data_IF_731289739494
#
_entry.id   IF_731289739494
#
_cell.length_a   1.000
_cell.length_b   1.000
_cell.length_c   1.000
_cell.angle_alpha   90.00
_cell.angle_beta   90.00
_cell.angle_gamma   90.00
#
_symmetry.space_group_name_H-M   'P 1'
#
loop_
_entity.id
_entity.type
_entity.pdbx_description
1 polymer ?
#
# COMPACT_ATOMS: atom_id res chain seq x y z
N UNK A 1 -13.58 -27.46 11.11
CA UNK A 1 -14.36 -26.11 11.39
C UNK A 1 -13.94 -25.49 10.07
N UNK A 2 -14.58 -25.07 8.90
CA UNK A 2 -14.32 -24.33 7.95
C UNK A 2 -13.61 -22.78 8.41
N UNK A 3 -12.72 -22.69 8.25
CA UNK A 3 -12.74 -21.25 8.99
C UNK A 3 -13.61 -20.34 7.98
N UNK A 4 -14.35 -19.21 8.23
CA UNK A 4 -14.80 -18.04 7.49
C UNK A 4 -13.97 -17.26 7.38
N UNK A 5 -13.56 -17.18 5.44
CA UNK A 5 -12.40 -16.65 4.95
C UNK A 5 -12.94 -15.09 5.18
N UNK A 6 -11.74 -14.22 4.85
CA UNK A 6 -11.99 -13.01 4.35
C UNK A 6 -12.49 -12.65 3.22
N UNK A 7 -13.49 -11.65 2.12
CA UNK A 7 -13.72 -11.28 1.11
C UNK A 7 -12.62 -11.44 0.11
N UNK A 8 -11.38 -11.06 0.57
CA UNK A 8 -10.19 -10.99 0.19
C UNK A 8 -9.55 -12.18 -0.54
N UNK A 9 -10.06 -13.30 0.09
CA UNK A 9 -9.26 -14.62 -0.56
C UNK A 9 -9.92 -14.80 -1.90
N UNK A 10 -10.90 -14.22 -2.65
CA UNK A 10 -11.51 -14.50 -3.95
C UNK A 10 -10.27 -14.23 -4.71
N UNK A 11 -9.43 -13.36 -4.25
CA UNK A 11 -8.33 -12.77 -5.17
C UNK A 11 -6.65 -13.61 -5.04
N UNK A 12 -6.89 -14.81 -4.22
CA UNK A 12 -5.60 -15.29 -3.71
C UNK A 12 -4.52 -15.89 -4.83
N UNK A 13 -5.68 -16.47 -5.74
CA UNK A 13 -4.83 -16.93 -7.02
C UNK A 13 -4.65 -15.84 -7.95
N UNK A 14 -5.05 -14.47 -7.79
CA UNK A 14 -4.77 -13.56 -8.85
C UNK A 14 -3.35 -12.92 -8.25
N UNK A 15 -3.17 -13.20 -7.10
CA UNK A 15 -1.49 -12.50 -6.53
C UNK A 15 -0.75 -13.40 -6.99
N UNK A 16 -0.56 -14.61 -6.76
CA UNK A 16 0.57 -15.85 -7.30
C UNK A 16 0.51 -15.44 -8.91
N UNK A 17 -0.27 -15.63 -9.28
CA UNK A 17 -0.68 -15.16 -10.71
C UNK A 17 0.34 -14.04 -10.98
N UNK A 18 0.06 -13.36 -10.84
CA UNK A 18 0.45 -11.63 -10.96
C UNK A 18 1.83 -11.44 -10.56
N UNK A 19 2.20 -12.38 -9.33
CA UNK A 19 3.74 -12.69 -8.92
C UNK A 19 4.41 -13.34 -10.33
N UNK A 20 3.85 -14.25 -10.78
CA UNK A 20 4.71 -15.33 -11.77
C UNK A 20 5.01 -14.32 -13.22
N UNK A 21 3.83 -13.64 -13.26
CA UNK A 21 3.57 -12.88 -14.71
C UNK A 21 4.69 -11.97 -14.31
N UNK A 22 4.88 -11.12 -13.51
CA UNK A 22 5.52 -9.78 -13.58
C UNK A 22 7.36 -10.49 -13.47
N UNK A 23 7.85 -11.95 -12.67
CA UNK A 23 9.11 -12.44 -12.56
C UNK A 23 8.95 -13.04 -14.27
N UNK A 24 8.46 -13.11 -15.34
CA UNK A 24 8.48 -13.83 -16.47
C UNK A 24 9.98 -13.54 -17.00
N UNK A 25 9.84 -12.09 -16.95
CA UNK A 25 11.44 -11.46 -17.93
C UNK A 25 12.49 -11.49 -17.02
N UNK A 26 12.37 -12.28 -15.54
CA UNK A 26 13.13 -13.07 -14.83
C UNK A 26 12.79 -14.19 -14.54
N UNK A 27 12.35 -15.44 -15.23
CA UNK A 27 11.73 -16.89 -14.90
C UNK A 27 13.11 -17.23 -14.59
N UNK A 28 14.14 -17.18 -15.71
CA UNK A 28 15.58 -18.17 -14.86
C UNK A 28 16.15 -17.47 -13.77
N UNK A 29 15.89 -16.25 -13.13
CA UNK A 29 16.38 -15.81 -11.49
C UNK A 29 15.79 -16.60 -10.77
N UNK A 30 14.34 -16.60 -10.85
CA UNK A 30 13.57 -17.37 -9.89
C UNK A 30 13.33 -18.61 -9.96
N UNK A 31 13.71 -19.85 -11.26
CA UNK A 31 13.75 -20.69 -11.14
C UNK A 31 15.39 -21.15 -10.42
N UNK A 32 16.63 -20.05 -10.65
CA UNK A 32 17.85 -20.65 -10.54
C UNK A 32 17.89 -20.01 -8.71
N UNK A 33 17.17 -19.46 -8.23
CA UNK A 33 17.00 -18.66 -6.71
C UNK A 33 16.17 -20.10 -5.81
N UNK A 34 15.28 -20.86 -6.41
CA UNK A 34 14.74 -21.88 -6.18
C UNK A 34 15.62 -22.73 -6.13
N UNK A 35 15.94 -23.17 -7.43
CA UNK A 35 17.11 -24.08 -7.39
C UNK A 35 18.25 -24.31 -6.42
N UNK A 36 19.03 -23.20 -5.96
CA UNK A 36 19.96 -22.83 -5.01
C UNK A 36 19.28 -22.79 -3.50
N UNK A 37 18.22 -22.87 -3.36
CA UNK A 37 17.58 -22.98 -2.14
C UNK A 37 17.99 -21.60 -1.52
N UNK A 38 17.91 -20.19 -2.30
CA UNK A 38 17.58 -19.33 -1.86
C UNK A 38 15.97 -18.58 -1.44
N UNK A 39 15.32 -19.44 -1.87
CA UNK A 39 13.73 -19.13 -1.75
C UNK A 39 12.89 -20.74 -1.93
N UNK A 40 11.87 -20.89 -0.98
CA UNK A 40 11.01 -22.20 -1.33
C UNK A 40 10.21 -21.47 -2.37
N UNK A 41 9.80 -22.77 -3.03
CA UNK A 41 8.49 -22.32 -4.56
C UNK A 41 6.92 -22.35 -3.83
N UNK A 42 6.89 -21.53 -2.52
CA UNK A 42 5.78 -21.58 -1.94
C UNK A 42 5.64 -20.08 -1.22
N UNK A 43 4.60 -19.25 -0.95
CA UNK A 43 3.82 -18.33 0.06
C UNK A 43 3.02 -19.25 0.92
N UNK A 44 3.68 -18.98 2.32
CA UNK A 44 2.99 -18.84 3.96
C UNK A 44 1.76 -18.24 3.84
N UNK A 45 0.30 -18.36 3.62
CA UNK A 45 -0.92 -17.45 3.80
C UNK A 45 -0.55 -18.14 5.74
N UNK A 46 -1.27 -16.70 6.56
CA UNK A 46 -1.85 -16.94 7.77
C UNK A 46 -3.29 -16.77 7.70
N UNK A 47 -3.58 -17.56 7.96
CA UNK A 47 -5.57 -17.22 8.30
C UNK A 47 -6.04 -17.33 9.74
N UNK A 48 -4.79 -16.64 10.83
CA UNK A 48 -5.11 -16.25 12.29
C UNK A 48 -6.24 -14.88 11.93
N UNK A 49 -7.21 -14.80 13.67
CA UNK A 49 -7.90 -13.88 13.39
C UNK A 49 -6.98 -12.72 13.76
N UNK A 50 -6.11 -12.12 13.44
CA UNK A 50 -5.25 -11.25 14.44
C UNK A 50 -5.24 -9.77 13.24
N UNK A 51 -4.84 -8.76 13.91
CA UNK A 51 -4.73 -7.60 13.08
C UNK A 51 -3.83 -7.53 12.25
N UNK A 52 -3.85 -7.01 11.02
CA UNK A 52 -2.98 -6.85 10.28
C UNK A 52 -1.38 -6.91 10.69
N UNK A 53 -0.42 -7.64 10.04
CA UNK A 53 1.04 -7.89 10.26
C UNK A 53 1.50 -7.59 8.47
N UNK A 54 2.44 -6.72 8.52
CA UNK A 54 2.98 -6.67 7.14
C UNK A 54 3.51 -8.03 6.66
N UNK A 55 3.87 -8.53 5.63
CA UNK A 55 4.53 -9.79 5.04
C UNK A 55 5.83 -9.52 5.44
N UNK A 56 6.77 -11.16 5.41
CA UNK A 56 8.05 -11.30 6.16
C UNK A 56 8.60 -12.16 5.15
N UNK A 57 9.83 -12.10 5.34
CA UNK A 57 10.49 -13.04 4.49
C UNK A 57 11.20 -13.49 5.88
N UNK A 58 11.65 -15.28 5.98
CA UNK A 58 11.99 -15.54 7.19
C UNK A 58 13.66 -16.44 6.46
N UNK A 59 14.70 -15.67 6.50
CA UNK A 59 15.88 -15.88 6.64
C UNK A 59 16.36 -17.20 6.64
N UNK A 60 15.94 -18.33 7.41
CA UNK A 60 16.29 -19.36 8.11
C UNK A 60 15.27 -20.42 7.20
N UNK A 61 14.32 -20.14 7.25
CA UNK A 61 13.35 -21.26 6.13
C UNK A 61 13.20 -21.04 4.82
N UNK A 62 14.13 -20.00 4.40
CA UNK A 62 13.16 -19.05 2.64
C UNK A 62 12.12 -18.81 2.35
N UNK A 63 11.37 -18.91 3.37
CA UNK A 63 9.60 -18.54 3.19
C UNK A 63 9.33 -17.48 3.30
N UNK A 64 8.21 -17.00 2.77
CA UNK A 64 7.88 -15.65 2.50
C UNK A 64 6.49 -15.82 3.23
N UNK A 65 5.93 -14.96 4.56
CA UNK A 65 5.07 -15.69 5.31
C UNK A 65 4.26 -14.06 4.93
N UNK A 66 2.48 -14.11 4.39
CA UNK A 66 1.51 -13.29 4.14
C UNK A 66 0.32 -13.59 4.84
N UNK A 67 -0.69 -12.29 5.57
CA UNK A 67 -1.28 -12.34 6.69
C UNK A 67 -2.89 -12.15 5.96
N UNK A 68 -3.70 -13.09 5.99
CA UNK A 68 -5.12 -12.62 5.39
C UNK A 68 -5.49 -11.34 5.24
N UNK A 69 -5.54 -11.08 7.15
CA UNK A 69 -5.70 -9.64 7.41
C UNK A 69 -5.09 -8.70 7.07
N UNK A 70 -3.47 -8.89 6.73
CA UNK A 70 -2.71 -7.50 6.25
C UNK A 70 -3.36 -7.58 4.41
N UNK A 71 -3.87 -8.85 3.67
CA UNK A 71 -4.44 -8.26 2.67
C UNK A 71 -5.70 -7.43 2.35
N UNK A 72 -6.48 -7.97 3.57
CA UNK A 72 -8.22 -7.51 3.78
C UNK A 72 -7.79 -6.00 3.62
N UNK A 73 -7.52 -5.69 5.07
CA UNK A 73 -6.46 -4.65 5.30
C UNK A 73 -5.96 -3.16 4.16
N UNK A 74 -5.13 -4.12 3.21
CA UNK A 74 -4.77 -3.75 2.16
C UNK A 74 -5.61 -2.92 1.16
N UNK A 75 -6.25 -4.33 0.61
CA UNK A 75 -7.55 -3.89 -0.08
C UNK A 75 -8.40 -2.64 0.17
N UNK A 76 -9.10 -2.65 1.00
CA UNK A 76 -9.91 -1.91 2.20
C UNK A 76 -9.15 -0.50 1.76
N UNK A 77 -7.85 -0.33 2.35
CA UNK A 77 -7.42 0.76 2.71
C UNK A 77 -7.18 1.54 1.25
N UNK A 78 -7.14 1.09 0.10
CA UNK A 78 -6.48 0.91 -1.71
C UNK A 78 -7.93 1.57 -2.41
N UNK A 79 -9.00 0.35 -1.72
CA UNK A 79 -10.26 0.75 -2.12
C UNK A 79 -10.55 2.33 -1.90
N UNK A 80 -10.87 2.50 -0.52
CA UNK A 80 -11.28 3.64 0.19
C UNK A 80 -10.79 4.90 -0.15
N UNK A 81 -9.24 4.66 -0.01
CA UNK A 81 -8.25 6.26 -0.68
C UNK A 81 -8.36 6.75 -1.73
N UNK A 82 -8.40 5.48 -2.96
CA UNK A 82 -8.99 5.62 -4.27
C UNK A 82 -10.06 6.63 -4.84
N UNK A 83 -10.70 6.00 -4.49
CA UNK A 83 -12.49 6.05 -4.70
C UNK A 83 -12.95 7.51 -4.11
N UNK A 84 -12.04 7.64 -2.70
CA UNK A 84 -12.59 9.16 -2.15
C UNK A 84 -11.69 10.53 -2.60
N UNK A 85 -10.35 10.03 -3.14
CA UNK A 85 -9.97 10.79 -4.18
C UNK A 85 -10.10 10.92 -5.61
N UNK A 86 -10.72 9.97 -6.19
CA UNK A 86 -11.35 10.09 -7.57
C UNK A 86 -12.57 10.72 -7.74
N UNK A 87 -13.75 10.39 -6.85
CA UNK A 87 -15.06 10.84 -7.01
C UNK A 87 -15.09 12.08 -5.70
N UNK A 88 -14.34 12.38 -5.20
CA UNK A 88 -14.62 13.07 -4.07
C UNK A 88 -13.52 14.39 -4.23
N UNK A 89 -12.68 14.22 -4.99
CA UNK A 89 -11.82 15.06 -4.92
C UNK A 89 -11.10 15.49 -6.48
N UNK A 90 -10.85 14.55 -7.30
CA UNK A 90 -10.44 14.26 -8.39
C UNK A 90 -11.20 15.33 -9.58
N UNK A 91 -12.67 14.49 -9.93
CA UNK A 91 -13.66 14.96 -10.43
C UNK A 91 -14.05 15.65 -10.31
N UNK A 92 -14.64 16.29 -9.04
CA UNK A 92 -15.17 17.82 -8.98
C UNK A 92 -14.11 18.73 -9.35
N UNK A 93 -12.18 18.56 -8.84
CA UNK A 93 -11.40 19.88 -9.47
C UNK A 93 -11.29 19.45 -10.52
N UNK A 94 -11.25 18.74 -11.64
CA UNK A 94 -11.50 18.94 -13.01
C UNK A 94 -12.77 19.33 -13.72
N UNK A 95 -13.58 19.65 -13.04
CA UNK A 95 -15.22 20.21 -13.46
C UNK A 95 -15.25 21.39 -12.95
N UNK A 96 -14.40 21.48 -12.01
CA UNK A 96 -14.25 23.26 -11.47
C UNK A 96 -15.45 23.27 -10.45
N UNK A 97 -15.75 21.91 -9.65
CA UNK A 97 -16.83 22.26 -8.23
C UNK A 97 -16.41 21.57 -7.46
N UNK A 98 -15.19 21.52 -7.00
CA UNK A 98 -14.49 21.22 -5.78
C UNK A 98 -14.51 22.14 -4.50
N UNK A 99 -15.04 22.27 -3.65
CA UNK A 99 -15.58 23.14 -2.53
C UNK A 99 -14.27 23.50 -1.38
N UNK A 100 -13.10 22.38 -1.56
CA UNK A 100 -12.01 22.42 -1.14
C UNK A 100 -12.07 21.56 -0.01
N UNK A 101 -13.24 20.76 0.20
CA UNK A 101 -14.02 19.73 1.32
C UNK A 101 -14.12 18.35 0.57
N UNK A 102 -14.15 17.36 1.09
CA UNK A 102 -14.73 16.28 0.85
C UNK A 102 -15.87 15.97 1.25
N UNK A 103 -17.28 15.92 0.13
CA UNK A 103 -18.79 15.76 0.44
C UNK A 103 -19.15 14.51 0.58
N UNK A 104 -19.40 13.91 1.11
CA UNK A 104 -20.10 12.63 1.18
C UNK A 104 -21.70 12.23 0.64
N UNK A 105 -21.68 13.04 -0.39
CA UNK A 105 -23.18 13.40 -1.25
C UNK A 105 -23.69 12.50 -1.15
N UNK A 106 -23.12 10.80 -2.04
CA UNK A 106 -23.55 9.97 -2.50
C UNK A 106 -23.01 8.77 -1.83
N UNK A 107 -23.68 7.26 -1.76
CA UNK A 107 -23.65 6.55 -1.26
C UNK A 107 -22.16 5.46 -1.61
N UNK A 108 -21.45 5.59 -2.96
CA UNK A 108 -19.86 5.04 -3.14
C UNK A 108 -19.32 6.05 -2.39
N UNK A 109 -19.21 7.66 -2.30
CA UNK A 109 -18.40 7.54 -1.19
C UNK A 109 -18.92 7.74 0.37
N UNK A 110 -19.73 7.66 0.25
CA UNK A 110 -20.70 7.00 2.17
C UNK A 110 -19.98 5.55 2.56
N UNK A 111 -20.09 4.70 1.22
CA UNK A 111 -19.66 3.76 1.59
C UNK A 111 -18.25 3.15 1.37
N UNK A 112 -17.43 4.38 1.00
CA UNK A 112 -15.82 3.87 0.56
C UNK A 112 -15.36 4.63 2.17
N UNK A 113 -15.87 5.93 2.96
CA UNK A 113 -15.65 6.66 4.16
C UNK A 113 -16.13 5.26 5.42
N UNK A 114 -16.73 4.39 5.21
CA UNK A 114 -17.23 3.32 6.23
C UNK A 114 -16.06 2.41 5.81
N UNK A 115 -15.52 1.77 4.52
CA UNK A 115 -14.53 1.16 4.65
C UNK A 115 -13.14 1.38 5.52
N UNK A 116 -13.16 2.56 4.90
CA UNK A 116 -11.88 3.27 5.63
C UNK A 116 -11.89 3.14 6.91
N UNK A 117 -13.13 3.59 7.71
CA UNK A 117 -13.28 3.56 9.21
C UNK A 117 -12.81 1.99 9.91
N UNK A 118 -13.79 1.34 8.99
CA UNK A 118 -13.19 0.10 9.06
C UNK A 118 -11.90 -0.62 9.06
N UNK A 119 -11.33 -0.34 7.78
CA UNK A 119 -9.72 -0.32 7.70
C UNK A 119 -9.02 0.05 8.87
N UNK A 120 -9.05 1.17 9.16
CA UNK A 120 -8.44 1.69 10.36
C UNK A 120 -8.75 1.27 11.67
N UNK A 121 -9.97 0.80 12.22
CA UNK A 121 -10.20 0.23 13.29
C UNK A 121 -9.29 -1.21 13.41
N UNK A 122 -9.88 -2.02 12.49
CA UNK A 122 -9.04 -2.94 11.90
C UNK A 122 -7.76 -3.75 12.23
N UNK A 123 -6.48 -2.54 11.98
CA UNK A 123 -5.43 -2.17 12.11
C UNK A 123 -5.29 -2.56 13.86
N UNK A 124 -5.79 -1.99 14.50
CA UNK A 124 -6.14 -2.14 15.73
C UNK A 124 -6.34 -3.66 16.70
N UNK A 125 -7.76 -3.75 16.04
CA UNK A 125 -8.48 -4.47 16.89
C UNK A 125 -8.90 -5.44 15.60
N UNK A 126 -8.90 -7.45 15.45
CA UNK A 126 -9.59 -8.15 14.41
C UNK A 126 -10.88 -8.02 14.53
N UNK A 127 -11.76 -7.20 13.48
CA UNK A 127 -13.02 -7.55 13.31
C UNK A 127 -13.58 -8.63 11.90
N UNK A 128 -14.52 -9.29 11.88
CA UNK A 128 -15.11 -9.84 10.25
C UNK A 128 -15.79 -8.41 9.81
N UNK A 129 -15.06 -8.69 7.94
CA UNK A 129 -15.47 -7.78 6.96
C UNK A 129 -16.86 -8.50 6.84
N UNK A 130 -17.81 -7.14 6.88
CA UNK A 130 -19.22 -7.30 6.53
C UNK A 130 -19.51 -7.37 5.05
N UNK A 131 -19.47 -8.23 4.68
CA UNK A 131 -20.10 -8.88 3.07
C UNK A 131 -21.10 -7.32 2.75
N UNK A 132 -22.60 -7.19 3.20
CA UNK A 132 -23.26 -6.83 2.39
C UNK A 132 -23.19 -5.61 2.85
N UNK A 133 -22.54 -4.82 4.04
CA UNK A 133 -22.22 -3.77 4.21
C UNK A 133 -21.39 -2.66 3.90
N UNK A 134 -20.26 -3.63 3.62
CA UNK A 134 -19.04 -2.78 3.10
C UNK A 134 -18.74 -3.39 1.75
N UNK A 135 -17.89 -2.53 0.90
CA UNK A 135 -17.27 -2.80 -0.28
C UNK A 135 -16.25 -3.75 -0.29
N UNK A 136 -16.16 -4.53 -0.97
CA UNK A 136 -15.19 -6.05 -1.40
C UNK A 136 -15.38 -6.41 -2.23
N UNK A 137 -13.67 -7.20 -2.83
CA UNK A 137 -13.13 -7.74 -4.22
C UNK A 137 -14.44 -8.39 -4.99
N UNK A 138 -15.22 -9.00 -4.09
CA UNK A 138 -16.31 -10.31 -5.02
C UNK A 138 -17.64 -9.41 -5.61
N UNK A 139 -18.40 -8.93 -4.38
CA UNK A 139 -19.21 -8.40 -4.80
C UNK A 139 -19.44 -6.92 -4.99
N UNK A 140 -20.09 -6.39 -6.20
CA UNK A 140 -20.43 -5.16 -6.14
C UNK A 140 -21.74 -4.67 -6.41
N UNK A 141 -22.51 -3.75 -5.52
CA UNK A 141 -23.82 -3.20 -5.19
C UNK A 141 -24.74 -1.85 -5.96
N UNK A 142 -23.31 -1.49 -6.74
CA UNK A 142 -24.05 -0.39 -7.67
C UNK A 142 -22.88 -0.60 -9.14
N UNK A 143 -23.28 0.11 -10.45
CA UNK A 143 -22.86 0.13 -11.57
C UNK A 143 -21.46 1.48 -11.26
N UNK A 144 -20.90 2.13 -10.10
CA UNK A 144 -20.56 2.97 -9.80
C UNK A 144 -19.38 2.39 -9.12
N UNK A 145 -19.94 1.54 -8.44
CA UNK A 145 -19.09 -0.09 -8.03
C UNK A 145 -18.35 -0.90 -8.58
N UNK A 146 -18.96 -1.09 -9.59
CA UNK A 146 -18.45 -1.90 -10.57
C UNK A 146 -17.51 -1.41 -11.76
N UNK A 147 -17.72 -0.33 -12.01
CA UNK A 147 -16.35 0.83 -11.91
C UNK A 147 -14.51 0.67 -11.25
N UNK A 148 -15.31 0.70 -10.54
CA UNK A 148 -13.88 0.75 -9.32
C UNK A 148 -13.15 -0.77 -8.60
N UNK A 149 -14.25 -1.47 -8.22
CA UNK A 149 -14.02 -2.74 -7.83
C UNK A 149 -12.72 -3.54 -8.88
N UNK A 150 -12.88 -3.85 -10.01
CA UNK A 150 -11.88 -4.39 -10.46
C UNK A 150 -10.43 -3.36 -11.47
N UNK A 151 -10.98 -1.90 -10.87
CA UNK A 151 -9.27 -1.35 -11.18
C UNK A 151 -8.63 -1.23 -9.52
N UNK A 152 -9.59 -1.25 -8.34
CA UNK A 152 -8.61 -1.87 -7.00
C UNK A 152 -8.55 -2.95 -6.76
N UNK A 153 -8.72 -4.01 -7.44
CA UNK A 153 -8.55 -5.31 -7.33
C UNK A 153 -6.64 -5.45 -8.25
N UNK A 154 -6.77 -4.80 -9.40
CA UNK A 154 -5.57 -4.60 -10.40
C UNK A 154 -4.62 -3.56 -9.30
N UNK A 155 -5.19 -2.71 -9.00
CA UNK A 155 -4.08 -1.60 -8.01
C UNK A 155 -3.43 -2.59 -6.90
N UNK A 156 -4.57 -3.15 -5.85
CA UNK A 156 -4.00 -3.89 -5.22
C UNK A 156 -3.33 -4.93 -5.16
N UNK A 157 -2.78 -5.61 -6.47
CA UNK A 157 -2.55 -6.43 -7.18
C UNK A 157 -1.68 -6.53 -6.93
N UNK A 158 -0.81 -5.15 -7.95
CA UNK A 158 0.34 -4.37 -8.03
C UNK A 158 1.21 -4.19 -6.54
N UNK A 159 0.71 -3.37 -5.52
CA UNK A 159 0.95 -3.14 -4.38
C UNK A 159 1.29 -4.64 -3.61
N UNK A 160 0.83 -5.51 -3.55
CA UNK A 160 0.63 -7.07 -2.87
C UNK A 160 2.13 -7.67 -3.35
N UNK A 161 1.96 -7.33 -5.06
CA UNK A 161 2.79 -8.06 -5.23
C UNK A 161 4.33 -7.04 -5.58
N UNK A 162 4.16 -5.87 -5.11
CA UNK A 162 5.70 -5.05 -4.92
C UNK A 162 6.31 -5.73 -3.83
N UNK A 163 5.08 -5.24 -2.80
CA UNK A 163 5.67 -6.50 -1.42
C UNK A 163 6.52 -7.63 -1.36
N UNK A 164 5.80 -8.57 -2.36
CA UNK A 164 5.87 -9.69 -2.27
C UNK A 164 7.55 -9.94 -2.98
N UNK A 165 7.93 -8.75 -4.01
CA UNK A 165 9.63 -8.94 -4.73
C UNK A 165 10.34 -8.03 -3.80
N UNK A 166 9.85 -7.15 -2.71
CA UNK A 166 10.33 -6.84 -1.83
C UNK A 166 11.30 -8.13 -0.20
N UNK A 167 10.12 -8.51 -0.21
CA UNK A 167 10.85 -9.61 0.78
C UNK A 167 11.28 -10.82 0.04
N UNK A 168 11.16 -11.20 -0.85
CA UNK A 168 11.62 -12.07 -2.10
C UNK A 168 13.27 -11.59 -2.49
N UNK A 169 13.47 -10.03 -2.46
CA UNK A 169 14.80 -9.61 -2.80
C UNK A 169 15.75 -9.32 -1.62
N UNK A 170 15.20 -9.69 -0.41
CA UNK A 170 15.96 -9.64 1.14
C UNK A 170 16.19 -11.28 1.40
N UNK A 171 15.67 -12.40 0.55
CA UNK A 171 16.29 -13.71 -0.01
C UNK A 171 17.14 -13.75 -0.54
N UNK A 172 17.23 -12.97 -1.90
CA UNK A 172 18.13 -13.75 -3.09
C UNK A 172 19.21 -12.58 -2.99
N UNK A 173 19.17 -11.09 -2.16
CA UNK A 173 20.45 -10.66 -2.11
C UNK A 173 21.17 -11.13 -0.91
N UNK A 174 20.57 -12.08 -0.25
CA UNK A 174 20.96 -13.02 1.32
C UNK A 174 21.31 -12.03 1.91
N UNK A 175 20.90 -11.18 2.24
CA UNK A 175 19.92 -9.95 3.43
C UNK A 175 20.55 -10.87 4.62
N UNK A 176 21.05 -10.14 5.75
CA UNK A 176 21.22 -11.09 7.11
C UNK A 176 20.58 -9.81 8.32
N UNK A 177 19.39 -10.53 8.47
CA UNK A 177 19.18 -9.63 9.90
C UNK A 177 19.69 -9.62 10.99
N UNK A 178 20.19 -7.81 11.82
CA UNK A 178 20.93 -7.85 13.01
C UNK A 178 20.62 -8.57 13.93
N UNK A 179 21.23 -8.17 15.35
CA UNK A 179 20.79 -8.69 16.67
C UNK A 179 19.60 -8.84 17.09
N UNK A 180 19.14 -7.76 16.55
CA UNK A 180 17.02 -7.40 17.53
C UNK A 180 16.40 -8.02 15.84
N UNK A 181 17.06 -8.71 15.02
CA UNK A 181 16.10 -9.15 14.02
C UNK A 181 15.67 -8.27 12.84
N UNK A 182 16.35 -7.45 13.01
CA UNK A 182 15.56 -6.43 11.59
C UNK A 182 16.64 -6.26 10.92
N UNK A 183 16.40 -5.77 9.59
CA UNK A 183 16.96 -5.27 8.96
C UNK A 183 17.81 -4.16 8.74
N UNK A 184 18.87 -3.95 7.81
CA UNK A 184 19.61 -2.72 7.95
C UNK A 184 19.10 -1.68 6.92
N UNK A 185 19.39 -0.72 7.41
CA UNK A 185 18.67 0.82 6.81
C UNK A 185 19.48 0.30 5.20
N UNK A 186 20.55 0.32 4.83
CA UNK A 186 20.49 -0.06 2.76
C UNK A 186 20.24 -1.58 2.37
N UNK A 187 19.98 -2.58 3.32
CA UNK A 187 19.75 -3.77 2.58
C UNK A 187 17.63 -3.62 2.70
N UNK A 188 16.80 -2.36 3.26
CA UNK A 188 15.54 -2.02 2.56
C UNK A 188 15.87 -1.38 1.48
N UNK A 189 16.50 -0.63 1.41
CA UNK A 189 16.86 0.33 0.48
C UNK A 189 16.85 -0.58 -1.00
N UNK A 190 17.97 -1.89 -0.71
CA UNK A 190 18.31 -2.99 -1.76
C UNK A 190 17.11 -3.80 -2.52
N UNK A 191 16.32 -3.71 -1.22
CA UNK A 191 15.56 -4.54 -1.68
C UNK A 191 14.23 -4.11 -2.02
N UNK A 192 13.77 -2.88 -1.69
CA UNK A 192 13.18 -1.92 -2.32
C UNK A 192 13.61 -1.57 -4.12
N UNK A 193 14.97 -1.30 -3.72
CA UNK A 193 15.28 -0.86 -5.23
C UNK A 193 15.18 -2.61 -6.14
N UNK A 194 15.82 -3.75 -5.88
CA UNK A 194 14.92 -4.71 -6.62
C UNK A 194 13.59 -4.99 -6.83
N UNK A 195 12.84 -4.85 -5.76
CA UNK A 195 11.09 -4.69 -5.72
C UNK A 195 11.12 -3.99 -7.43
N UNK A 196 11.50 -2.69 -7.15
CA UNK A 196 11.00 -1.91 -8.60
C UNK A 196 11.46 -2.58 -10.00
N UNK A 197 12.88 -3.16 -9.70
CA UNK A 197 13.08 -3.77 -11.05
C UNK A 197 12.32 -4.29 -12.09
N UNK A 198 11.01 -4.99 -11.54
CA UNK A 198 9.69 -5.80 -11.34
C UNK A 198 9.03 -4.57 -11.93
N UNK A 199 9.06 -3.90 -12.05
CA UNK A 199 7.66 -2.95 -12.07
C UNK A 199 8.30 -1.88 -13.51
N UNK A 200 9.29 -1.47 -13.31
CA UNK A 200 9.43 -0.72 -14.46
C UNK A 200 10.50 -0.92 -15.70
N UNK A 201 10.40 -1.47 -16.14
CA UNK A 201 11.20 -2.21 -17.19
C UNK A 201 11.30 -0.62 -18.58
N UNK A 202 11.97 -0.91 -19.65
CA UNK A 202 12.69 0.06 -20.58
C UNK A 202 11.30 -0.21 -21.26
N UNK A 203 10.79 1.10 -21.80
CA UNK A 203 9.87 1.58 -22.56
C UNK A 203 8.54 1.27 -21.63
N UNK A 204 8.29 0.92 -20.41
CA UNK A 204 7.23 1.51 -19.71
C UNK A 204 6.52 2.80 -19.89
N UNK A 205 5.13 2.57 -20.65
CA UNK A 205 4.38 4.34 -20.69
C UNK A 205 4.53 5.01 -19.60
N UNK A 206 3.93 6.39 -19.37
CA UNK A 206 3.24 7.29 -18.66
C UNK A 206 1.75 6.91 -18.06
N UNK A 207 1.29 6.53 -18.53
CA UNK A 207 -0.01 5.83 -17.65
C UNK A 207 0.08 4.63 -16.82
N UNK A 208 1.22 3.73 -17.63
CA UNK A 208 1.60 2.01 -16.89
C UNK A 208 2.63 3.08 -15.61
N UNK A 209 3.34 4.00 -15.97
CA UNK A 209 3.98 4.16 -14.67
C UNK A 209 2.95 5.02 -13.45
N UNK A 210 2.59 5.72 -13.98
CA UNK A 210 1.36 6.46 -13.15
C UNK A 210 0.79 5.43 -12.01
N UNK A 211 0.20 4.13 -13.11
CA UNK A 211 -0.58 2.80 -12.19
C UNK A 211 0.21 2.29 -11.13
N UNK A 212 0.91 2.02 -11.71
CA UNK A 212 2.22 1.20 -10.29
C UNK A 212 2.04 2.28 -9.28
N UNK A 213 2.38 3.25 -9.87
CA UNK A 213 2.73 4.41 -8.79
C UNK A 213 1.80 4.62 -7.92
N UNK A 214 0.68 5.06 -8.52
CA UNK A 214 -0.69 4.88 -7.48
C UNK A 214 -0.63 3.90 -6.43
N UNK A 215 -0.36 2.43 -7.12
CA UNK A 215 -0.30 1.48 -6.22
C UNK A 215 0.77 1.26 -5.20
N UNK A 216 1.83 1.91 -5.39
CA UNK A 216 3.30 1.70 -4.41
C UNK A 216 2.64 2.72 -3.42
N UNK A 217 2.42 3.90 -3.66
CA UNK A 217 2.17 4.92 -2.65
C UNK A 217 1.22 4.77 -1.73
N UNK A 218 -0.06 4.35 -2.48
CA UNK A 218 -1.20 4.11 -1.50
C UNK A 218 -0.74 2.59 -0.22
N UNK A 219 0.34 1.70 -0.95
CA UNK A 219 0.85 0.42 -0.19
C UNK A 219 1.47 1.37 1.11
N UNK A 220 2.30 2.16 0.42
CA UNK A 220 3.49 2.87 1.56
C UNK A 220 2.54 3.63 3.01
N UNK A 221 2.08 4.54 1.96
CA UNK A 221 1.07 5.23 2.98
C UNK A 221 -0.22 4.80 4.14
N UNK A 222 -0.37 3.04 3.51
CA UNK A 222 -1.19 2.41 4.41
C UNK A 222 -0.40 1.97 5.63
N UNK A 223 1.19 1.27 5.22
CA UNK A 223 1.92 1.17 6.08
C UNK A 223 2.09 2.00 7.37
N UNK A 224 1.31 3.64 7.32
CA UNK A 224 2.05 4.68 8.13
C UNK A 224 0.56 4.03 9.35
N UNK A 225 -0.47 3.40 8.71
CA UNK A 225 -1.74 3.24 10.14
C UNK A 225 -0.93 1.93 10.89
N UNK A 226 -0.28 1.03 10.82
CA UNK A 226 -0.08 -0.25 10.94
C UNK A 226 0.38 -0.22 12.31
N UNK A 227 1.23 0.48 12.37
CA UNK A 227 1.73 0.78 13.75
C UNK A 227 0.82 1.45 15.01
N UNK A 228 0.68 0.42 15.95
CA UNK A 228 -0.03 1.28 17.34
C UNK A 228 0.42 2.40 17.96
N UNK A 229 2.02 2.58 18.72
CA UNK A 229 2.66 3.39 18.83
C UNK A 229 3.31 4.02 17.74
N UNK A 230 3.52 5.46 17.87
CA UNK A 230 4.15 6.04 16.85
C UNK A 230 5.82 5.82 16.76
N UNK A 231 6.14 5.11 17.99
CA UNK A 231 7.83 4.25 17.94
C UNK A 231 7.81 3.24 16.70
N UNK A 232 6.56 2.48 16.56
CA UNK A 232 6.52 1.77 15.42
C UNK A 232 6.46 2.29 13.92
N UNK A 233 6.23 3.19 13.62
CA UNK A 233 6.36 4.06 12.47
C UNK A 233 8.19 3.92 12.50
N UNK A 234 9.02 4.50 13.34
CA UNK A 234 10.02 4.30 13.26
C UNK A 234 11.02 3.28 14.14
N UNK A 235 10.71 2.27 12.52
CA UNK A 235 12.13 0.99 12.78
C UNK A 235 12.94 2.09 12.72
N UNK A 236 14.47 1.73 13.74
CA UNK A 236 15.28 3.03 13.75
C UNK A 236 16.37 2.03 12.99
N UNK A 237 16.07 1.68 12.13
CA UNK A 237 16.73 0.45 11.17
C UNK A 237 16.03 0.41 9.46
N UNK A 238 14.94 1.00 8.96
CA UNK A 238 14.02 1.20 7.78
C UNK A 238 14.79 2.48 7.14
N UNK A 239 14.28 2.69 6.20
CA UNK A 239 14.24 4.33 5.69
C UNK A 239 13.31 4.84 6.04
N UNK A 240 12.94 5.93 6.41
CA UNK A 240 12.09 6.91 7.36
C UNK A 240 11.10 6.94 5.91
N UNK A 241 9.89 6.62 6.24
CA UNK A 241 8.74 6.10 5.99
C UNK A 241 8.73 7.31 4.14
N UNK A 242 9.28 8.45 4.61
CA UNK A 242 9.11 9.50 3.50
C UNK A 242 10.60 9.18 2.66
N UNK A 243 11.54 8.75 3.36
CA UNK A 243 12.46 8.07 2.37
C UNK A 243 12.28 6.84 1.15
N UNK A 244 11.37 6.14 2.01
CA UNK A 244 10.21 5.22 0.98
C UNK A 244 9.58 5.17 -0.06
N UNK A 245 8.79 6.37 0.31
CA UNK A 245 7.45 7.14 -0.67
C UNK A 245 8.73 7.74 -1.63
N UNK A 246 9.68 8.72 -1.10
CA UNK A 246 10.14 9.56 -2.38
C UNK A 246 10.95 8.63 -3.64
N UNK A 247 11.88 7.22 -2.76
CA UNK A 247 12.44 6.75 -3.73
C UNK A 247 11.46 5.78 -4.47
N UNK A 248 10.11 5.43 -4.13
CA UNK A 248 9.51 4.86 -4.21
C UNK A 248 8.89 5.23 -5.60
N UNK A 249 8.59 6.88 -5.34
CA UNK A 249 8.06 7.73 -6.41
C UNK A 249 8.62 8.17 -7.36
N UNK A 250 9.86 8.43 -7.05
CA UNK A 250 11.39 9.29 -7.90
C UNK A 250 11.69 8.05 -8.94
N UNK A 251 12.30 6.54 -8.72
CA UNK A 251 12.18 5.32 -9.26
C UNK A 251 11.02 5.10 -10.39
N UNK A 252 9.68 5.80 -10.41
CA UNK A 252 8.46 5.70 -11.72
C UNK A 252 9.60 6.37 -12.48
N UNK A 253 10.19 7.32 -12.15
CA UNK A 253 10.40 8.46 -13.61
C UNK A 253 9.25 8.88 -14.49
N UNK A 254 8.95 9.34 -13.38
CA UNK A 254 7.49 10.29 -14.40
C UNK A 254 8.02 11.07 -14.92
N UNK A 255 7.18 11.88 -16.09
CA UNK A 255 7.89 12.67 -16.85
C UNK A 255 6.66 13.98 -16.97
N UNK A 256 5.35 13.58 -17.19
CA UNK A 256 4.37 14.29 -16.49
C UNK A 256 3.82 15.17 -15.40
N UNK A 257 3.65 16.34 -15.28
CA UNK A 257 3.50 16.82 -14.19
C UNK A 257 1.96 16.85 -13.52
N UNK A 258 0.97 16.31 -14.53
CA UNK A 258 -0.22 15.90 -14.09
C UNK A 258 -0.26 14.60 -13.61
N UNK A 259 0.58 13.53 -13.96
CA UNK A 259 0.89 12.07 -13.48
C UNK A 259 2.01 12.40 -11.74
N UNK A 260 2.65 13.07 -11.70
CA UNK A 260 3.26 13.47 -10.19
C UNK A 260 2.21 14.30 -9.84
N UNK A 261 1.60 15.12 -9.67
CA UNK A 261 0.24 16.01 -9.24
C UNK A 261 -0.58 15.22 -8.84
N UNK A 262 -0.83 14.27 -9.70
CA UNK A 262 -2.08 13.24 -9.53
C UNK A 262 -1.39 11.98 -8.05
N UNK A 263 -0.12 11.32 -8.06
CA UNK A 263 0.44 10.59 -7.23
C UNK A 263 0.58 11.42 -5.85
N UNK A 264 1.22 12.55 -5.80
CA UNK A 264 1.46 13.22 -4.40
C UNK A 264 0.08 14.03 -3.89
N UNK A 265 -1.14 14.20 -4.85
CA UNK A 265 -1.98 14.87 -4.18
C UNK A 265 -3.04 13.81 -3.32
N UNK A 266 -2.92 12.56 -4.22
CA UNK A 266 -3.64 11.54 -3.65
C UNK A 266 -3.25 10.86 -2.31
N UNK A 267 -1.63 10.61 -2.32
CA UNK A 267 -0.74 10.53 -1.14
C UNK A 267 -1.03 11.45 -0.01
N UNK A 268 -0.92 12.66 -0.12
CA UNK A 268 -1.41 13.61 0.74
C UNK A 268 -2.27 13.51 0.77
N UNK A 269 -3.88 13.50 0.66
CA UNK A 269 -5.15 13.17 1.44
C UNK A 269 -4.97 12.22 2.22
N UNK A 270 -4.42 10.63 1.44
CA UNK A 270 -4.43 9.79 2.51
C UNK A 270 -3.43 9.93 3.94
N UNK A 271 -2.56 10.81 3.94
CA UNK A 271 -1.67 11.08 5.22
C UNK A 271 -2.18 12.31 6.05
N UNK A 272 -3.22 13.12 5.60
CA UNK A 272 -3.89 13.85 5.92
C UNK A 272 -4.87 13.49 7.01
N UNK A 273 -5.56 12.13 6.62
CA UNK A 273 -6.47 11.45 7.20
C UNK A 273 -6.04 10.78 7.73
N UNK A 274 -4.93 10.41 8.11
CA UNK A 274 -3.79 10.12 8.90
C UNK A 274 -3.59 11.13 10.43
N UNK A 275 -3.39 11.78 9.85
CA UNK A 275 -2.83 13.12 10.72
C UNK A 275 -4.53 13.97 11.49
N UNK A 276 -5.19 13.81 10.89
CA UNK A 276 -6.74 13.88 11.52
C UNK A 276 -7.04 12.92 12.68
N UNK A 277 -6.94 11.53 12.32
CA UNK A 277 -7.32 10.80 13.30
C UNK A 277 -6.06 10.77 14.58
N UNK A 278 -5.20 11.22 14.75
CA UNK A 278 -4.50 11.72 15.25
C UNK A 278 -4.96 13.26 16.14
N UNK A 279 -5.98 13.79 16.18
CA UNK A 279 -6.08 15.13 16.07
C UNK A 279 -4.84 16.28 16.23
N UNK A 280 -3.81 15.76 14.89
CA UNK A 280 -3.65 16.82 14.52
C UNK A 280 -4.18 18.07 12.96
N UNK A 281 -4.19 19.36 13.49
CA UNK A 281 -5.08 20.53 12.69
C UNK A 281 -3.84 20.52 11.65
N UNK A 282 -4.83 20.17 9.76
CA UNK A 282 -3.80 20.35 8.95
C UNK A 282 -4.65 21.52 7.90
N UNK A 283 -5.20 22.54 8.82
CA UNK A 283 -5.63 23.20 8.10
C UNK A 283 -4.56 24.67 7.93
N UNK A 284 -4.48 25.56 7.35
CA UNK A 284 -4.16 26.49 6.99
C UNK A 284 -2.42 26.25 6.29
N UNK A 285 -1.84 25.57 5.39
CA UNK A 285 -0.96 25.70 4.87
C UNK A 285 -1.13 26.61 3.00
N UNK A 286 0.02 27.20 3.29
CA UNK A 286 0.41 28.06 2.07
C UNK A 286 1.78 27.30 1.28
N UNK A 287 0.88 26.04 0.73
CA UNK A 287 1.67 25.29 -0.40
C UNK A 287 1.20 26.07 -1.90
N UNK A 288 2.29 25.87 -2.47
CA UNK A 288 2.24 25.57 -4.06
C UNK A 288 2.03 24.94 -4.82
N UNK A 289 2.35 23.59 -4.39
CA UNK A 289 2.60 22.04 -5.04
C UNK A 289 2.04 21.19 -4.39
N UNK A 290 1.48 19.64 -5.27
CA UNK A 290 1.02 18.50 -4.07
C UNK A 290 2.58 17.68 -3.54
N UNK A 291 3.49 17.75 -4.39
CA UNK A 291 4.79 17.75 -3.37
C UNK A 291 4.79 18.03 -2.05
N UNK A 292 4.99 19.33 -2.26
CA UNK A 292 5.37 20.45 -0.92
C UNK A 292 4.34 19.99 0.00
N UNK A 293 2.59 19.98 -0.08
CA UNK A 293 2.09 19.20 0.60
C UNK A 293 1.82 18.05 1.56
N UNK A 294 2.93 17.12 0.08
CA UNK A 294 2.84 15.89 0.99
C UNK A 294 4.08 15.28 1.71
N UNK A 295 5.70 16.19 1.51
CA UNK A 295 6.53 16.33 2.53
C UNK A 295 6.05 17.37 3.95
N UNK A 296 5.58 17.98 3.92
CA UNK A 296 5.50 18.54 4.98
C UNK A 296 4.18 17.76 5.84
N UNK A 297 3.10 17.15 5.17
CA UNK A 297 2.54 16.62 6.00
C UNK A 297 3.42 15.08 6.47
N UNK A 298 4.60 14.33 5.74
CA UNK A 298 5.41 13.51 6.29
C UNK A 298 6.46 13.99 7.36
N UNK A 299 6.62 15.42 7.79
CA UNK A 299 7.55 16.27 8.37
C UNK A 299 6.52 16.32 9.71
N UNK A 300 5.08 16.78 9.56
CA UNK A 300 3.98 16.46 10.81
C UNK A 300 3.84 15.22 11.54
N UNK A 301 4.36 14.39 10.58
CA UNK A 301 4.19 13.47 11.17
C UNK A 301 4.81 12.54 12.07
N UNK A 302 6.45 12.85 11.65
CA UNK A 302 7.55 13.60 12.40
C UNK A 302 8.00 14.58 13.40
N UNK A 303 6.96 15.30 13.50
CA UNK A 303 7.07 16.26 14.52
C UNK A 303 6.39 15.55 15.60
N UNK A 304 5.51 15.18 15.20
CA UNK A 304 4.42 14.39 16.33
C UNK A 304 5.55 13.28 17.49
N UNK A 305 6.52 12.79 16.73
CA UNK A 305 7.24 11.94 17.21
C UNK A 305 7.99 12.26 18.75
N UNK A 306 8.54 13.95 18.70
CA UNK A 306 9.21 14.69 19.14
C UNK A 306 8.47 15.24 20.64
N UNK A 307 6.98 14.99 20.45
CA UNK A 307 6.18 15.64 21.58
C UNK A 307 5.61 14.96 22.52
N UNK A 308 5.92 13.38 22.08
CA UNK A 308 6.02 11.64 22.97
C UNK A 308 4.67 11.64 23.14
N UNK A 309 3.63 11.80 22.93
CA UNK A 309 1.88 12.37 22.81
C UNK A 309 1.62 10.83 22.32
#
# INVERSE_FOLDING_TARGET
MSKSRLPISILEHNVVYEFERRAQSNAHDLELAVASRKVVPTLELILDKVPPKVPHANVKTREITIYESHLAYLWAFVYSSFVLYEEGIQKPMLAGTFSGSLEFNNSLLQRAAALQSWAIKFVRCYSDWSIDELPNPAKVESEAEQFYVPKVNSLFLQAVNFLLFHEYGHLVLGHVVNEDKDWTLDQEKDADNYATTFFIEAGTNESERRFVGVSIVLLLVSCVFIPEKISGLWQVKHPHLHDRIRNGISSLNLEEEESKFYIYYLASIALQKYLLEKGVDCAQLEIETAEELFFEYLARIDEFRESGI
#
